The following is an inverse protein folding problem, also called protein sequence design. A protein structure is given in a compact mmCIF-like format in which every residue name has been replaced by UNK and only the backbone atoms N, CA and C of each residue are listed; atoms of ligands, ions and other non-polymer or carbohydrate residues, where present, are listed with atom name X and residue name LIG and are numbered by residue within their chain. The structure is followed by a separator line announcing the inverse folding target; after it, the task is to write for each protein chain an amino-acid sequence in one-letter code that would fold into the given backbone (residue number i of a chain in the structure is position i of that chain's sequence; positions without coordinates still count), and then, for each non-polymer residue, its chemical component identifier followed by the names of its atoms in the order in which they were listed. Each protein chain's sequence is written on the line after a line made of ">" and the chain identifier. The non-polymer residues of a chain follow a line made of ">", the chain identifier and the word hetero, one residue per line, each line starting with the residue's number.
data_IF_385500911168
#
_entry.id   IF_385500911168
#
_cell.length_a   1.000
_cell.length_b   1.000
_cell.length_c   1.000
_cell.angle_alpha   90.00
_cell.angle_beta   90.00
_cell.angle_gamma   90.00
#
_symmetry.space_group_name_H-M   'P 1'
#
loop_
_entity.id
_entity.type
_entity.pdbx_description
1 polymer ?
#
# COMPACT_ATOMS: atom_id res chain seq x y z
N UNK A 1 29.09 -24.83 -32.22
CA UNK A 1 28.18 -23.79 -32.95
C UNK A 1 26.90 -23.72 -31.50
N UNK A 2 27.19 -22.43 -31.04
CA UNK A 2 26.23 -21.91 -29.66
C UNK A 2 25.38 -22.11 -29.42
N UNK A 3 24.71 -22.02 -28.64
CA UNK A 3 23.26 -22.78 -28.34
C UNK A 3 22.08 -21.23 -28.36
N UNK A 4 20.83 -22.17 -28.77
CA UNK A 4 19.58 -20.97 -28.95
C UNK A 4 19.00 -21.73 -27.52
N UNK A 5 18.54 -20.70 -26.40
CA UNK A 5 18.40 -20.84 -25.38
C UNK A 5 16.70 -21.19 -25.01
N UNK A 6 15.38 -22.19 -25.35
CA UNK A 6 14.18 -22.08 -25.77
C UNK A 6 14.61 -22.09 -24.00
N UNK A 7 13.66 -20.21 -23.90
CA UNK A 7 13.32 -20.25 -22.43
C UNK A 7 11.89 -20.78 -21.69
N UNK A 8 12.05 -22.00 -21.12
CA UNK A 8 11.87 -22.76 -20.45
C UNK A 8 10.38 -21.93 -19.72
N UNK A 9 9.47 -21.32 -19.93
CA UNK A 9 8.20 -20.66 -19.59
C UNK A 9 7.80 -21.83 -18.21
N UNK A 10 8.37 -22.36 -17.32
CA UNK A 10 7.76 -22.86 -16.51
C UNK A 10 6.02 -22.71 -15.81
N UNK A 11 5.25 -23.61 -15.48
CA UNK A 11 3.63 -22.47 -15.08
C UNK A 11 3.64 -22.66 -14.18
N UNK A 12 3.63 -20.97 -14.01
CA UNK A 12 3.52 -20.61 -12.11
C UNK A 12 1.88 -20.73 -11.88
N UNK A 13 1.08 -22.33 -12.57
CA UNK A 13 -0.42 -22.18 -12.49
C UNK A 13 -0.38 -23.57 -11.52
N UNK A 14 0.72 -23.92 -10.15
CA UNK A 14 0.64 -24.78 -9.03
C UNK A 14 0.90 -24.41 -7.70
N UNK A 15 0.33 -23.30 -7.29
CA UNK A 15 -0.08 -23.42 -5.91
C UNK A 15 -0.95 -22.36 -5.69
N UNK A 16 -2.41 -22.26 -5.99
CA UNK A 16 -3.47 -22.09 -5.37
C UNK A 16 -4.03 -23.04 -5.20
N UNK A 17 -3.37 -24.21 -4.30
CA UNK A 17 -4.26 -25.27 -3.53
C UNK A 17 -4.79 -24.37 -2.27
N UNK A 18 -6.43 -24.12 -2.15
CA UNK A 18 -7.21 -24.20 -1.62
C UNK A 18 -7.09 -25.19 -0.57
N UNK A 19 -6.36 -24.50 0.58
CA UNK A 19 -6.41 -24.90 1.93
C UNK A 19 -7.79 -24.67 2.67
N UNK A 20 -8.83 -25.47 3.51
CA UNK A 20 -9.80 -24.91 4.25
C UNK A 20 -9.81 -24.78 5.76
N UNK A 21 -8.53 -23.69 5.70
CA UNK A 21 -8.48 -22.89 7.05
C UNK A 21 -7.95 -21.44 6.90
N UNK A 22 -8.58 -20.71 6.89
CA UNK A 22 -8.21 -19.34 7.22
C UNK A 22 -9.35 -18.43 8.44
N UNK A 23 -9.19 -18.56 9.30
CA UNK A 23 -9.87 -18.22 10.64
C UNK A 23 -9.63 -16.63 10.92
N UNK A 24 -10.46 -16.31 9.39
CA UNK A 24 -10.29 -14.77 10.44
C UNK A 24 -11.68 -14.47 10.92
N UNK A 25 -11.93 -15.64 11.53
CA UNK A 25 -13.24 -15.18 12.87
C UNK A 25 -12.23 -14.37 14.13
N UNK A 26 -11.91 -13.39 14.18
CA UNK A 26 -11.48 -12.31 14.88
C UNK A 26 -13.28 -12.27 16.04
N UNK A 27 -12.57 -12.58 17.02
CA UNK A 27 -13.48 -12.49 18.24
C UNK A 27 -13.50 -11.26 18.43
N UNK A 28 -14.91 -10.59 18.46
CA UNK A 28 -15.37 -8.95 18.80
C UNK A 28 -14.99 -8.95 20.16
N UNK A 29 -13.57 -8.58 20.42
CA UNK A 29 -13.29 -7.40 21.82
C UNK A 29 -13.65 -6.33 21.31
N UNK A 30 -14.47 -5.14 21.97
CA UNK A 30 -15.26 -4.26 21.55
C UNK A 30 -14.22 -3.10 21.47
N UNK A 31 -13.54 -3.15 20.10
CA UNK A 31 -12.65 -1.72 19.79
C UNK A 31 -13.12 -0.79 18.62
N UNK A 32 -13.65 -0.03 19.09
CA UNK A 32 -14.77 0.67 18.55
C UNK A 32 -13.66 1.55 17.35
N UNK A 33 -14.05 1.15 15.87
CA UNK A 33 -13.39 1.93 14.98
C UNK A 33 -12.15 1.40 14.38
N UNK A 34 -11.75 0.26 13.70
CA UNK A 34 -10.82 0.32 12.75
C UNK A 34 -9.94 1.16 11.96
N UNK A 35 -9.26 2.17 12.55
CA UNK A 35 -8.54 2.85 11.88
C UNK A 35 -7.59 2.13 10.74
N UNK A 36 -7.83 2.76 9.68
CA UNK A 36 -7.08 2.07 8.59
C UNK A 36 -5.90 2.03 8.22
N UNK A 37 -4.70 0.97 7.96
CA UNK A 37 -3.66 1.09 7.85
C UNK A 37 -2.71 2.45 7.41
N UNK A 38 -2.34 3.10 7.48
CA UNK A 38 -1.20 4.29 7.47
C UNK A 38 -0.31 3.84 5.83
N UNK A 39 -0.91 4.64 5.11
CA UNK A 39 -0.04 4.74 4.03
C UNK A 39 0.98 6.12 4.03
N UNK A 40 1.85 6.25 2.62
CA UNK A 40 2.45 7.21 2.77
C UNK A 40 1.72 8.81 1.99
N UNK A 41 2.27 9.36 2.41
CA UNK A 41 1.18 10.55 1.53
C UNK A 41 1.20 10.60 0.41
N UNK A 42 1.69 10.20 -0.46
CA UNK A 42 1.78 10.22 -1.41
C UNK A 42 0.82 8.86 -1.75
N UNK A 43 -0.29 8.43 -1.95
CA UNK A 43 -1.49 7.88 -2.20
C UNK A 43 -1.80 7.66 -3.76
N UNK A 44 -1.52 6.62 -4.38
CA UNK A 44 -1.76 6.27 -5.61
C UNK A 44 -3.60 5.90 -5.78
N UNK A 45 -4.11 6.77 -5.25
CA UNK A 45 -5.77 6.22 -5.32
C UNK A 45 -6.67 7.09 -5.75
N UNK A 46 -6.27 8.06 -6.93
CA UNK A 46 -7.29 8.32 -7.94
C UNK A 46 -6.59 8.73 -9.37
N UNK A 47 -7.14 8.87 -10.72
CA UNK A 47 -6.54 9.34 -11.39
C UNK A 47 -5.98 11.01 -12.25
N UNK A 48 -6.17 11.61 -10.96
CA UNK A 48 -6.24 13.11 -10.82
C UNK A 48 -4.28 13.35 -11.04
N UNK A 49 -3.58 12.42 -11.47
CA UNK A 49 -1.85 12.24 -11.98
C UNK A 49 -1.97 11.59 -13.06
N UNK A 50 -0.76 12.38 -13.96
CA UNK A 50 -0.01 11.88 -15.03
C UNK A 50 0.07 9.99 -14.98
N UNK A 51 0.45 9.88 -13.48
CA UNK A 51 1.14 8.23 -12.96
C UNK A 51 -0.72 7.26 -12.53
N UNK A 52 -1.08 8.12 -11.98
CA UNK A 52 -2.60 7.77 -11.98
C UNK A 52 -3.76 7.74 -13.41
N UNK A 53 -3.31 7.67 -14.39
CA UNK A 53 -3.68 7.46 -15.37
C UNK A 53 -2.68 6.20 -16.07
N UNK A 54 -1.75 6.44 -16.03
CA UNK A 54 -0.56 5.49 -16.70
C UNK A 54 -0.95 3.91 -15.87
N UNK A 55 -1.22 3.57 -14.88
CA UNK A 55 -0.79 2.81 -14.06
C UNK A 55 -2.24 1.71 -14.43
N UNK A 56 -3.43 2.15 -14.18
CA UNK A 56 -4.25 1.22 -14.42
C UNK A 56 -4.21 0.76 -16.26
N UNK A 57 -3.70 1.44 -17.10
CA UNK A 57 -3.89 1.41 -18.51
C UNK A 57 -3.15 0.36 -18.38
N UNK A 58 -1.40 0.09 -17.77
CA UNK A 58 -0.76 -0.86 -18.02
C UNK A 58 -0.58 -2.40 -17.27
N UNK A 59 -1.43 -1.76 -15.59
CA UNK A 59 -1.53 -2.87 -14.79
C UNK A 59 -2.75 -3.48 -15.02
N UNK A 60 -3.86 -2.60 -15.07
CA UNK A 60 -5.67 -2.93 -15.38
C UNK A 60 -5.86 -2.13 -13.77
N UNK A 61 -7.38 -2.25 -13.58
CA UNK A 61 -8.30 -1.87 -12.71
C UNK A 61 -7.47 -1.46 -11.53
N UNK A 62 -7.48 -2.34 -11.25
CA UNK A 62 -6.96 -2.66 -9.76
C UNK A 62 -5.24 -2.81 -9.23
N UNK A 63 -4.93 -1.58 -10.05
CA UNK A 63 -3.66 -1.66 -10.05
C UNK A 63 -3.17 -0.25 -8.79
N UNK A 64 -4.32 0.44 -8.71
CA UNK A 64 -3.83 1.50 -7.58
C UNK A 64 -4.25 0.85 -5.80
N UNK A 65 -2.94 1.43 -5.03
CA UNK A 65 -2.46 0.79 -3.93
C UNK A 65 -3.88 1.42 -3.22
N UNK A 66 -4.58 1.94 -3.33
CA UNK A 66 -5.88 2.20 -1.74
C UNK A 66 -6.71 2.68 -2.68
N UNK A 67 -8.33 2.44 -2.56
CA UNK A 67 -9.34 3.11 -3.07
C UNK A 67 -9.55 4.44 -2.48
N UNK A 68 -10.28 5.10 -3.32
CA UNK A 68 -10.41 6.19 -3.16
C UNK A 68 -11.57 6.51 -1.95
N UNK A 69 -12.26 5.47 -1.91
CA UNK A 69 -13.23 5.78 -0.24
C UNK A 69 -13.02 5.58 0.91
N UNK A 70 -11.53 4.70 1.03
CA UNK A 70 -10.83 4.32 2.20
C UNK A 70 -10.01 5.73 2.02
N UNK A 71 -9.40 6.42 1.36
CA UNK A 71 -8.08 7.49 1.24
C UNK A 71 -8.94 8.63 1.98
N UNK A 72 -10.06 8.84 1.65
CA UNK A 72 -10.96 10.07 1.62
C UNK A 72 -11.83 10.17 3.08
N UNK A 73 -11.16 8.57 3.63
CA UNK A 73 -12.82 8.78 4.50
C UNK A 73 -12.02 9.25 6.03
N UNK A 74 -12.93 9.92 6.80
CA UNK A 74 -12.79 9.94 8.62
C UNK A 74 -11.77 8.44 8.97
N UNK A 75 -11.62 7.69 8.28
CA UNK A 75 -10.84 6.83 9.12
C UNK A 75 -9.46 6.85 8.54
N UNK A 76 -9.21 7.41 7.66
CA UNK A 76 -8.03 7.79 7.29
C UNK A 76 -6.92 9.08 8.14
N UNK A 77 -5.58 7.94 8.02
CA UNK A 77 -4.89 8.80 9.20
C UNK A 77 -3.53 9.57 8.34
N UNK A 78 -3.73 9.60 7.37
CA UNK A 78 -2.35 9.69 6.35
C UNK A 78 -2.02 11.35 6.36
N UNK A 79 -3.08 11.81 7.09
CA UNK A 79 -2.34 13.32 6.74
C UNK A 79 -1.51 13.88 8.60
N UNK A 80 -2.48 13.67 9.47
CA UNK A 80 -1.67 12.81 10.28
C UNK A 80 -0.34 12.59 10.76
N UNK A 81 -0.31 11.48 10.17
CA UNK A 81 1.39 11.07 10.23
C UNK A 81 1.70 11.28 9.16
N UNK A 82 1.83 12.47 8.16
CA UNK A 82 2.30 13.42 7.36
C UNK A 82 3.09 14.57 8.12
N UNK A 83 2.24 15.45 8.72
CA UNK A 83 2.65 15.93 10.10
C UNK A 83 3.61 15.77 10.97
N UNK A 84 3.39 14.63 11.54
CA UNK A 84 4.59 13.74 12.34
C UNK A 84 5.85 13.85 11.82
N UNK A 85 6.04 13.77 10.72
CA UNK A 85 7.17 13.96 9.79
C UNK A 85 7.92 14.26 9.57
N UNK A 86 7.29 16.12 10.32
CA UNK A 86 8.26 17.39 10.07
C UNK A 86 8.84 17.90 11.39
N UNK A 87 7.59 17.26 12.31
CA UNK A 87 7.83 17.48 13.80
C UNK A 87 8.92 16.43 14.06
N UNK A 88 8.87 15.36 13.96
CA UNK A 88 10.61 14.10 13.80
C UNK A 88 11.72 14.86 13.12
N UNK A 89 11.61 15.63 12.22
CA UNK A 89 13.10 16.10 11.21
C UNK A 89 12.98 17.38 12.56
N UNK A 90 12.18 18.00 12.46
CA UNK A 90 12.82 19.04 13.64
C UNK A 90 13.03 19.03 15.06
N UNK A 91 12.75 17.43 15.25
CA UNK A 91 13.25 17.20 16.91
C UNK A 91 15.07 16.73 16.43
N UNK A 92 15.11 16.17 15.37
CA UNK A 92 16.14 15.62 15.37
C UNK A 92 17.18 16.83 15.05
N UNK A 93 16.75 17.69 13.90
CA UNK A 93 17.70 19.42 13.69
C UNK A 93 17.69 19.91 15.12
N UNK A 94 16.85 20.06 15.86
CA UNK A 94 17.02 21.15 17.13
C UNK A 94 18.36 19.90 18.03
N UNK A 95 18.01 18.62 18.19
CA UNK A 95 19.02 17.91 18.74
C UNK A 95 20.54 17.42 18.15
N UNK A 96 20.55 17.85 17.33
CA UNK A 96 21.62 17.79 16.58
C UNK A 96 22.57 19.35 16.24
N UNK A 97 21.90 19.98 16.28
CA UNK A 97 23.02 21.68 15.38
C UNK A 97 21.91 22.68 16.87
N UNK A 98 21.36 22.49 17.92
CA UNK A 98 21.02 23.16 19.19
C UNK A 98 23.12 23.32 20.00
N UNK A 99 23.56 24.03 19.66
CA UNK A 99 24.92 24.36 20.42
C UNK A 99 24.73 25.87 20.62
#
# INVERSE_FOLDING_TARGET
>A
MAGTRTGHCLPLARRAERGPDHPHRGRRNGRTRRRLPPHRCLGLHDHHTRLGEEVPHNYGPDALEVADEVYSSSASIVFDQAENRLHTIKAVLVATLED
#
